data_IF_777702706826
#
_entry.id   IF_777702706826
#
_cell.length_a   1.000
_cell.length_b   1.000
_cell.length_c   1.000
_cell.angle_alpha   90.00
_cell.angle_beta   90.00
_cell.angle_gamma   90.00
#
_symmetry.space_group_name_H-M   'P 1'
#
loop_
_entity.id
_entity.type
_entity.pdbx_description
1 polymer ?
#
# COMPACT_ATOMS: atom_id res chain seq x y z
N UNK A 1 12.27 14.19 6.82
CA UNK A 1 10.93 14.72 6.88
C UNK A 1 10.93 16.03 7.45
N UNK A 2 10.07 17.58 7.62
CA UNK A 2 9.66 18.64 8.87
C UNK A 2 9.89 17.86 9.88
N UNK A 3 10.04 18.35 10.86
CA UNK A 3 10.16 18.31 12.40
C UNK A 3 8.83 18.51 12.56
N UNK A 4 7.86 17.47 13.63
CA UNK A 4 6.77 17.94 13.79
C UNK A 4 6.68 17.39 15.38
N UNK A 5 6.10 18.42 16.10
CA UNK A 5 6.18 18.11 18.04
C UNK A 5 5.35 17.05 18.16
N UNK A 6 4.32 17.18 17.33
CA UNK A 6 2.77 16.06 17.70
C UNK A 6 3.05 14.70 16.88
N UNK A 7 4.18 14.28 16.42
CA UNK A 7 4.28 12.78 16.37
C UNK A 7 5.58 12.47 16.70
N UNK A 8 5.35 10.95 17.14
CA UNK A 8 6.77 10.09 17.88
C UNK A 8 8.09 10.33 17.32
N UNK A 9 8.90 10.51 18.32
CA UNK A 9 10.24 10.92 17.86
C UNK A 9 10.27 12.42 16.51
N UNK A 10 9.40 13.30 16.77
CA UNK A 10 9.39 14.52 16.00
C UNK A 10 9.15 14.00 14.62
N UNK A 11 8.85 12.91 14.13
CA UNK A 11 8.31 12.42 12.74
C UNK A 11 9.64 11.88 12.17
N UNK A 12 10.67 12.63 13.02
CA UNK A 12 12.02 11.68 12.66
C UNK A 12 11.85 10.63 11.84
N UNK A 13 11.60 9.41 12.95
CA UNK A 13 11.52 7.84 12.68
C UNK A 13 10.54 6.94 12.06
N UNK A 14 10.47 6.96 10.90
CA UNK A 14 9.18 6.55 10.13
C UNK A 14 9.50 5.74 9.34
N UNK A 15 8.37 4.89 9.49
CA UNK A 15 8.33 3.42 8.55
C UNK A 15 7.63 3.23 7.20
N UNK A 16 8.34 3.68 5.74
CA UNK A 16 7.57 3.85 4.83
C UNK A 16 6.31 3.01 4.49
N UNK A 17 6.76 2.00 4.79
CA UNK A 17 6.55 0.16 4.30
C UNK A 17 5.20 0.02 5.51
N UNK A 18 5.00 0.56 6.51
CA UNK A 18 3.85 0.29 7.64
C UNK A 18 3.00 1.38 7.91
N UNK A 19 3.50 2.63 7.61
CA UNK A 19 2.65 3.77 8.11
C UNK A 19 3.04 4.08 9.31
N UNK A 20 4.20 4.23 10.06
CA UNK A 20 4.47 4.31 11.21
C UNK A 20 5.76 5.08 11.91
N UNK A 21 5.22 5.74 12.96
CA UNK A 21 5.97 6.53 13.03
C UNK A 21 6.71 5.66 14.73
N UNK A 22 8.07 6.38 14.94
CA UNK A 22 8.55 5.61 16.29
C UNK A 22 9.29 6.63 17.03
N UNK A 23 9.45 6.48 18.13
CA UNK A 23 10.30 7.23 19.13
C UNK A 23 11.69 7.48 18.93
N UNK A 24 12.63 6.29 18.95
CA UNK A 24 13.96 6.66 18.18
C UNK A 24 14.05 5.89 17.10
N UNK A 25 15.77 6.01 16.98
CA UNK A 25 16.41 4.91 15.62
C UNK A 25 16.13 4.05 15.84
N UNK A 26 17.11 3.45 17.37
CA UNK A 26 16.77 1.83 17.82
C UNK A 26 15.68 0.96 17.63
N UNK A 27 14.49 1.97 17.46
CA UNK A 27 13.16 0.91 18.13
C UNK A 27 12.77 0.80 16.47
N UNK A 28 13.32 1.63 15.27
CA UNK A 28 13.17 2.10 13.91
C UNK A 28 13.67 0.59 13.54
N UNK A 29 14.87 0.59 13.92
CA UNK A 29 16.13 -0.91 13.58
C UNK A 29 15.04 -1.56 13.97
N UNK A 30 14.87 -2.01 15.39
CA UNK A 30 14.42 -3.08 15.62
C UNK A 30 13.12 -3.40 14.61
N UNK A 31 12.39 -2.46 14.58
CA UNK A 31 11.24 -2.98 13.62
C UNK A 31 11.69 -3.45 12.21
N UNK A 32 12.89 -2.80 11.61
CA UNK A 32 12.88 -3.16 10.06
C UNK A 32 13.55 -4.98 10.33
N UNK A 33 13.93 -5.54 11.49
CA UNK A 33 14.46 -6.41 11.28
C UNK A 33 12.79 -7.58 12.00
N UNK A 34 11.95 -6.80 12.51
CA UNK A 34 10.74 -7.75 13.27
C UNK A 34 10.21 -8.77 11.25
N UNK A 35 9.65 -10.24 11.65
CA UNK A 35 9.03 -10.77 10.75
C UNK A 35 7.57 -9.98 9.88
N UNK A 36 7.06 -9.17 10.95
CA UNK A 36 5.76 -8.27 10.67
C UNK A 36 6.28 -7.48 9.66
N UNK A 37 7.51 -6.35 9.64
CA UNK A 37 7.94 -5.76 8.95
C UNK A 37 8.62 -6.34 7.67
N UNK A 38 9.45 -7.27 7.56
CA UNK A 38 9.48 -8.15 6.70
C UNK A 38 8.05 -9.26 5.86
N UNK A 39 7.55 -9.15 6.18
CA UNK A 39 6.04 -9.54 5.47
C UNK A 39 5.01 -8.61 4.86
N UNK A 40 5.04 -7.49 5.47
CA UNK A 40 4.58 -6.81 4.79
C UNK A 40 5.28 -5.95 3.27
N UNK A 41 6.68 -5.78 3.45
CA UNK A 41 7.42 -6.07 1.99
C UNK A 41 7.36 -6.36 1.63
N UNK A 42 7.34 -7.66 1.65
CA UNK A 42 7.05 -9.04 0.54
C UNK A 42 6.05 -8.74 -0.14
N UNK A 43 4.94 -8.22 0.40
CA UNK A 43 3.85 -7.89 0.32
C UNK A 43 3.68 -6.97 -0.55
N UNK A 44 4.25 -5.68 -0.59
CA UNK A 44 4.39 -4.43 -1.23
C UNK A 44 5.25 -5.35 -2.33
N UNK A 45 5.99 -5.77 -2.90
CA UNK A 45 6.43 -6.19 -3.49
C UNK A 45 5.98 -7.30 -4.36
N UNK A 46 5.14 -7.58 -4.16
CA UNK A 46 4.74 -8.67 -4.58
C UNK A 46 3.95 -7.89 -5.84
N UNK A 47 2.24 -9.02 -6.47
CA UNK A 47 1.63 -8.12 -7.44
C UNK A 47 0.97 -6.95 -7.10
N UNK A 48 0.35 -6.18 -7.67
CA UNK A 48 -0.42 -4.76 -7.65
C UNK A 48 -1.09 -5.36 -6.52
N UNK A 49 -1.79 -4.04 -5.68
CA UNK A 49 -2.26 -3.93 -4.50
C UNK A 49 -4.22 -3.96 -5.30
N UNK A 50 -4.78 -5.55 -4.78
CA UNK A 50 -6.56 -5.83 -5.27
C UNK A 50 -7.10 -4.32 -5.66
N UNK A 51 -7.53 -4.63 -6.50
CA UNK A 51 -8.10 -3.13 -6.65
C UNK A 51 -9.87 -3.50 -7.21
N UNK A 52 -10.98 -2.59 -6.74
CA UNK A 52 -11.97 -2.75 -7.11
C UNK A 52 -12.18 -3.51 -8.58
N UNK A 53 -11.39 -3.36 -9.61
CA UNK A 53 -12.37 -3.88 -10.94
C UNK A 53 -11.89 -5.47 -11.09
N UNK A 54 -10.96 -6.05 -9.99
CA UNK A 54 -10.11 -7.24 -9.93
C UNK A 54 -11.69 -7.83 -8.99
N UNK A 55 -11.97 -7.25 -8.31
CA UNK A 55 -13.20 -7.35 -7.33
C UNK A 55 -14.48 -7.62 -8.54
N UNK A 56 -14.92 -6.99 -9.26
CA UNK A 56 -15.58 -6.78 -10.19
C UNK A 56 -16.20 -7.85 -11.34
N UNK A 57 -14.77 -8.23 -11.68
CA UNK A 57 -14.50 -9.16 -12.99
C UNK A 57 -14.09 -10.64 -12.28
N UNK A 58 -13.90 -10.98 -10.99
CA UNK A 58 -14.00 -12.16 -10.77
C UNK A 58 -15.45 -12.17 -10.06
N UNK A 59 -16.75 -11.14 -9.76
CA UNK A 59 -17.83 -11.25 -9.31
C UNK A 59 -18.77 -11.76 -11.07
N UNK A 60 -17.97 -11.34 -11.90
CA UNK A 60 -19.04 -11.49 -13.58
C UNK A 60 -19.48 -10.25 -13.64
N UNK A 61 -19.25 -9.28 -12.99
CA UNK A 61 -19.71 -7.65 -13.35
C UNK A 61 -18.68 -7.07 -14.12
N UNK A 62 -18.08 -7.31 -14.89
CA UNK A 62 -17.34 -6.74 -15.88
C UNK A 62 -18.03 -5.58 -16.43
N UNK A 63 -16.64 -4.96 -17.03
CA UNK A 63 -17.37 -3.55 -17.86
C UNK A 63 -18.44 -3.99 -18.91
N UNK A 64 -19.47 -2.97 -18.69
CA UNK A 64 -20.78 -2.90 -19.58
C UNK A 64 -20.38 -3.06 -21.26
N UNK A 65 -20.21 -3.85 -22.05
CA UNK A 65 -19.71 -4.02 -23.44
C UNK A 65 -20.95 -3.22 -24.48
N UNK A 66 -21.18 -2.14 -23.38
CA UNK A 66 -22.39 -1.84 -24.16
C UNK A 66 -21.26 -0.10 -25.06
N UNK A 67 -20.32 -0.34 -25.83
CA UNK A 67 -19.77 -0.23 -26.73
C UNK A 67 -20.63 0.25 -28.06
N UNK A 68 -20.30 1.43 -28.81
CA UNK A 68 -21.28 1.53 -29.81
C UNK A 68 -20.93 0.50 -30.97
N UNK A 69 -21.88 -0.35 -31.06
CA UNK A 69 -22.41 -1.14 -32.22
C UNK A 69 -21.50 -0.37 -33.75
N UNK A 70 -20.21 -1.10 -33.91
CA UNK A 70 -20.34 -0.49 -35.67
C UNK A 70 -21.05 -1.64 -36.34
N UNK A 71 -21.67 -0.64 -36.96
CA UNK A 71 -22.80 -1.23 -37.96
C UNK A 71 -22.65 -0.07 -39.12
N UNK A 72 -22.36 -0.80 -39.70
CA UNK A 72 -22.61 -1.04 -41.36
C UNK A 72 -21.48 0.02 -42.39
N UNK A 73 -21.42 -0.52 -43.70
CA UNK A 73 -20.42 -0.18 -44.07
C UNK A 73 -19.83 -1.25 -45.05
#
# INVERSE_FOLDING_TARGET
>A
MPVDEDLPGMGQFYCLHCDRYFASEEVRDEHFRSKRHKKRVKQLSGPAPHTQLDADLAAGMGMPDNGPKLMSG
#
